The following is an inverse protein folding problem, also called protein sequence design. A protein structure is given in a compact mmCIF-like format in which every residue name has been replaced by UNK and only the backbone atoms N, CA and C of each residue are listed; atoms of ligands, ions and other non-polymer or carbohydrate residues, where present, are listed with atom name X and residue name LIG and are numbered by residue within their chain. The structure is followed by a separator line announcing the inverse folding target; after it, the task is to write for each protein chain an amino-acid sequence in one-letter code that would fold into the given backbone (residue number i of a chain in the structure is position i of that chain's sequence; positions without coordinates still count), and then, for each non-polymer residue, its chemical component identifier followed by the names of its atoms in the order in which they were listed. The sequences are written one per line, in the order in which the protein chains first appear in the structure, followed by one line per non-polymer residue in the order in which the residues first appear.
data_IF_213253398714
#
_entry.id   IF_213253398714
#
_cell.length_a   1.000
_cell.length_b   1.000
_cell.length_c   1.000
_cell.angle_alpha   90.00
_cell.angle_beta   90.00
_cell.angle_gamma   90.00
#
_symmetry.space_group_name_H-M   'P 1'
#
loop_
_entity.id
_entity.type
_entity.pdbx_description
1 polymer ?
#
# COMPACT_ATOMS: atom_id res chain seq x y z
N UNK A 1 -9.89 19.33 1.05
CA UNK A 1 -8.21 19.02 1.15
C UNK A 1 -7.89 18.04 1.78
N UNK A 2 -7.43 17.09 1.06
CA UNK A 2 -6.93 15.95 1.90
C UNK A 2 -5.80 15.44 3.24
N UNK A 3 -6.51 15.43 3.88
CA UNK A 3 -5.98 14.83 5.51
C UNK A 3 -5.78 13.46 5.86
N UNK A 4 -4.53 13.55 5.94
CA UNK A 4 -3.99 11.91 6.73
C UNK A 4 -3.79 11.95 8.21
N UNK A 5 -5.32 10.84 8.66
CA UNK A 5 -5.44 10.60 9.81
C UNK A 5 -4.79 9.25 10.28
N UNK A 6 -4.58 8.90 11.52
CA UNK A 6 -4.12 7.40 11.73
C UNK A 6 -5.76 6.65 12.35
N UNK A 7 -5.55 5.54 11.36
CA UNK A 7 -6.47 4.83 11.54
C UNK A 7 -6.64 4.31 12.93
N UNK A 8 -7.90 4.24 13.62
CA UNK A 8 -8.39 3.27 14.38
C UNK A 8 -9.40 2.44 14.29
N UNK A 9 -9.24 1.59 15.02
CA UNK A 9 -10.37 0.00 15.07
C UNK A 9 -11.21 0.38 14.45
N UNK A 10 -12.16 0.85 14.51
CA UNK A 10 -14.06 1.37 13.93
C UNK A 10 -13.45 2.07 12.76
N UNK A 11 -12.62 2.43 12.04
CA UNK A 11 -12.12 2.56 10.75
C UNK A 11 -12.12 1.07 9.77
N UNK A 12 -12.07 0.37 10.48
CA UNK A 12 -11.93 -1.19 9.45
C UNK A 12 -12.62 -1.40 8.35
N UNK A 13 -14.20 -1.30 8.78
CA UNK A 13 -14.85 -1.14 7.39
C UNK A 13 -15.05 -0.30 6.69
N UNK A 14 -14.83 0.89 6.92
CA UNK A 14 -14.33 2.44 5.82
C UNK A 14 -13.00 1.74 4.90
N UNK A 15 -11.79 1.29 5.71
CA UNK A 15 -10.75 1.31 5.06
C UNK A 15 -11.05 -0.13 3.77
N UNK A 16 -12.01 -1.37 4.40
CA UNK A 16 -12.14 -2.14 3.20
C UNK A 16 -13.11 -1.85 2.14
N UNK A 17 -14.06 -1.08 2.84
CA UNK A 17 -14.75 -0.37 1.78
C UNK A 17 -14.08 0.40 0.64
N UNK A 18 -12.77 1.24 1.17
CA UNK A 18 -12.18 1.85 0.40
C UNK A 18 -11.39 0.97 -0.66
N UNK A 19 -10.94 0.10 -0.07
CA UNK A 19 -10.14 -1.15 -0.59
C UNK A 19 -10.86 -1.18 -2.14
N UNK A 20 -11.98 -1.95 -1.75
CA UNK A 20 -12.89 -2.17 -2.63
C UNK A 20 -13.14 -1.57 -3.74
N UNK A 21 -13.46 -0.27 -3.44
CA UNK A 21 -13.32 0.94 -4.48
C UNK A 21 -12.13 1.46 -5.33
N UNK A 22 -10.77 1.05 -4.54
CA UNK A 22 -9.39 1.48 -5.37
C UNK A 22 -9.25 -0.36 -6.04
N UNK A 23 -9.68 -1.16 -5.69
CA UNK A 23 -9.61 -2.85 -6.43
C UNK A 23 -10.55 -2.50 -7.54
N UNK A 24 -11.86 -1.93 -7.73
CA UNK A 24 -12.48 -1.83 -8.95
C UNK A 24 -11.76 -0.85 -10.16
N UNK A 25 -11.03 0.05 -9.53
CA UNK A 25 -10.51 1.04 -10.31
C UNK A 25 -8.97 0.82 -10.68
N UNK A 26 -8.61 -0.16 -10.10
CA UNK A 26 -6.83 -0.07 -10.35
C UNK A 26 -6.92 -1.65 -11.13
N UNK A 27 -7.21 -2.40 -10.74
CA UNK A 27 -7.46 -3.78 -11.51
C UNK A 27 -8.39 -4.50 -11.96
N UNK A 28 -8.95 -4.20 -12.59
CA UNK A 28 -9.80 -4.20 -13.89
C UNK A 28 -8.97 -4.77 -15.18
N UNK A 29 -9.06 -5.62 -15.57
CA UNK A 29 -7.82 -6.14 -16.57
C UNK A 29 -6.81 -6.48 -16.13
N UNK A 30 -6.16 -6.46 -14.97
CA UNK A 30 -4.96 -7.22 -14.50
C UNK A 30 -5.77 -8.63 -13.45
N UNK A 31 -6.44 -8.51 -12.65
CA UNK A 31 -6.93 -9.45 -11.80
C UNK A 31 -8.36 -9.89 -12.45
N UNK A 32 -8.50 -11.66 -12.68
CA UNK A 32 -9.50 -11.79 -12.76
C UNK A 32 -10.68 -11.26 -12.10
N UNK A 33 -11.94 -10.35 -12.99
CA UNK A 33 -13.05 -9.94 -12.80
C UNK A 33 -13.28 -10.51 -11.72
N UNK A 34 -13.77 -11.99 -11.72
CA UNK A 34 -14.24 -12.97 -10.56
C UNK A 34 -13.91 -12.61 -9.05
N UNK A 35 -12.42 -12.24 -8.93
CA UNK A 35 -11.85 -11.72 -7.55
C UNK A 35 -11.77 -10.91 -7.20
N UNK A 36 -12.34 -9.77 -8.20
CA UNK A 36 -12.69 -8.30 -7.58
C UNK A 36 -14.46 -8.52 -7.19
N UNK A 37 -15.02 -9.07 -7.93
CA UNK A 37 -17.01 -9.21 -7.61
C UNK A 37 -17.19 -9.40 -6.61
N UNK A 38 -16.04 -10.79 -6.61
CA UNK A 38 -16.57 -11.92 -5.19
C UNK A 38 -15.33 -11.28 -3.79
N UNK A 39 -15.06 -9.55 -3.74
CA UNK A 39 -14.48 -9.29 -2.53
C UNK A 39 -15.37 -9.40 -1.52
N UNK A 40 -14.92 -10.38 -0.38
CA UNK A 40 -15.72 -10.34 1.18
C UNK A 40 -15.84 -8.55 1.40
N UNK A 41 -16.28 -8.18 2.08
CA UNK A 41 -16.22 -6.92 2.63
C UNK A 41 -15.99 -7.09 4.30
N UNK A 42 -17.09 -7.96 4.56
CA UNK A 42 -17.10 -8.78 6.01
C UNK A 42 -15.55 -9.36 6.06
N UNK A 43 -14.68 -10.07 5.41
CA UNK A 43 -13.52 -10.55 5.83
C UNK A 43 -12.58 -9.87 5.17
N UNK A 44 -12.82 -8.81 4.61
CA UNK A 44 -11.39 -7.96 4.69
C UNK A 44 -11.59 -7.01 5.93
N UNK A 45 -12.81 -6.86 6.45
CA UNK A 45 -12.97 -5.18 7.42
C UNK A 45 -12.25 -6.27 8.90
N UNK A 46 -12.54 -7.27 8.83
CA UNK A 46 -11.95 -8.47 9.88
C UNK A 46 -10.63 -8.40 9.92
N UNK A 47 -9.80 -8.40 8.58
CA UNK A 47 -8.36 -8.41 8.24
C UNK A 47 -7.88 -7.25 8.64
N UNK A 48 -8.45 -6.03 8.07
CA UNK A 48 -8.14 -4.54 8.35
C UNK A 48 -8.62 -4.36 9.65
N UNK A 49 -9.12 -4.90 10.78
CA UNK A 49 -9.12 -4.59 12.15
C UNK A 49 -7.84 -5.16 12.72
N UNK A 50 -7.84 -6.33 12.60
CA UNK A 50 -5.88 -7.15 12.58
C UNK A 50 -5.08 -6.44 12.33
N UNK A 51 -5.39 -5.76 11.38
CA UNK A 51 -4.19 -5.00 10.29
C UNK A 51 -3.71 -3.49 11.19
N UNK A 52 -5.04 -2.92 11.68
CA UNK A 52 -4.87 -1.47 12.72
C UNK A 52 -4.40 -1.96 14.14
N UNK A 53 -4.74 -3.06 14.39
CA UNK A 53 -4.75 -3.49 15.99
C UNK A 53 -3.49 -3.91 16.33
N UNK A 54 -2.25 -4.29 14.98
CA UNK A 54 -1.06 -4.79 15.39
C UNK A 54 -0.29 -3.91 15.45
N UNK A 55 0.41 -3.33 16.57
CA UNK A 55 1.47 -2.23 17.12
C UNK A 55 2.37 -2.40 15.98
N UNK A 56 2.76 -3.45 15.64
CA UNK A 56 4.28 -3.74 14.29
C UNK A 56 3.49 -3.02 12.95
N UNK A 57 2.59 -2.31 13.06
CA UNK A 57 1.79 -1.76 11.73
C UNK A 57 1.49 -0.72 12.02
N UNK A 58 1.31 0.25 10.95
CA UNK A 58 0.94 1.92 10.99
C UNK A 58 0.05 2.45 9.87
N UNK A 59 -1.36 2.29 10.12
CA UNK A 59 -2.41 3.09 9.00
C UNK A 59 -2.97 4.13 9.37
N UNK A 60 -2.88 4.76 8.03
CA UNK A 60 -3.32 6.02 7.87
C UNK A 60 -4.34 6.10 6.75
N UNK A 61 -5.59 7.10 6.65
CA UNK A 61 -6.90 7.23 5.76
C UNK A 61 -6.31 8.61 5.54
N UNK A 62 -6.53 8.48 4.01
CA UNK A 62 -6.67 9.81 3.70
C UNK A 62 -7.91 9.97 3.63
N UNK A 63 -7.98 11.42 3.73
CA UNK A 63 -9.65 11.81 4.31
C UNK A 63 -9.85 13.24 3.35
N UNK A 64 -10.70 13.80 2.44
CA UNK A 64 -11.39 14.59 1.97
C UNK A 64 -12.76 14.81 2.93
N UNK A 65 -12.87 15.72 3.96
CA UNK A 65 -13.89 15.39 4.67
C UNK A 65 -14.19 14.36 5.29
N UNK A 66 -15.07 13.54 5.35
CA UNK A 66 -15.84 12.68 6.44
C UNK A 66 -15.85 11.32 5.25
N UNK A 67 -14.98 11.61 3.65
CA UNK A 67 -15.01 10.46 2.64
C UNK A 67 -13.66 9.61 3.02
N UNK A 68 -13.35 9.02 3.05
CA UNK A 68 -12.12 8.17 2.68
C UNK A 68 -11.47 7.84 1.42
N UNK A 69 -10.74 8.87 0.79
CA UNK A 69 -10.23 8.57 -0.62
C UNK A 69 -8.77 8.04 -0.65
N UNK A 70 -8.37 7.21 0.20
CA UNK A 70 -7.37 6.84 0.31
C UNK A 70 -7.00 6.03 1.41
N UNK A 71 -5.58 5.25 0.91
CA UNK A 71 -5.21 4.64 2.50
C UNK A 71 -3.52 4.52 2.34
N UNK A 72 -2.66 4.42 3.31
CA UNK A 72 -1.17 4.00 3.79
C UNK A 72 -1.17 2.86 4.68
N UNK A 73 -0.90 1.95 4.34
CA UNK A 73 -0.20 0.76 5.18
C UNK A 73 1.28 0.69 4.79
N UNK A 74 2.04 1.08 6.41
CA UNK A 74 3.28 0.69 6.75
C UNK A 74 3.23 -0.45 7.75
N UNK A 75 4.63 -1.13 7.63
CA UNK A 75 5.06 -2.04 9.13
C UNK A 75 5.39 -3.24 8.85
N UNK A 76 4.81 -4.41 9.03
CA UNK A 76 5.03 -5.42 8.99
C UNK A 76 4.66 -5.91 7.81
N UNK A 77 5.72 -7.39 7.42
CA UNK A 77 5.26 -7.64 5.42
C UNK A 77 3.99 -8.24 5.84
N UNK A 78 2.78 -8.40 4.84
CA UNK A 78 1.78 -8.90 4.83
C UNK A 78 1.86 -10.99 4.15
N UNK A 79 3.27 -10.58 3.53
CA UNK A 79 3.02 -11.72 2.75
C UNK A 79 4.46 -12.61 3.76
N UNK A 80 5.03 -12.42 4.58
CA UNK A 80 6.23 -12.87 4.77
C UNK A 80 7.64 -12.27 5.03
N UNK A 81 8.64 -13.03 5.17
CA UNK A 81 9.91 -11.71 5.12
C UNK A 81 10.48 -11.70 3.82
N UNK A 82 11.09 -10.71 2.83
CA UNK A 82 11.35 -9.88 2.04
C UNK A 82 13.01 -10.30 2.40
N UNK A 83 14.02 -10.68 1.95
CA UNK A 83 15.33 -10.59 2.31
C UNK A 83 15.74 -10.18 4.27
N UNK A 84 16.15 -9.36 3.97
CA UNK A 84 16.51 -9.13 5.66
C UNK A 84 16.16 -7.85 5.73
N UNK A 85 14.90 -7.26 5.58
CA UNK A 85 14.02 -6.07 5.14
C UNK A 85 13.18 -6.27 6.53
N UNK A 86 13.22 -5.44 7.51
CA UNK A 86 12.28 -5.47 8.48
C UNK A 86 11.12 -4.40 8.68
N UNK A 87 11.00 -3.85 7.68
CA UNK A 87 9.94 -2.83 7.24
C UNK A 87 9.46 -2.70 5.69
N UNK A 88 8.17 -2.67 5.49
CA UNK A 88 7.71 -2.72 4.62
C UNK A 88 6.44 -1.71 3.91
N UNK A 89 6.37 -0.95 3.13
CA UNK A 89 5.32 -0.37 2.12
C UNK A 89 3.94 -1.33 2.13
N UNK A 90 3.02 -1.82 2.61
CA UNK A 90 2.47 -2.41 2.66
C UNK A 90 1.46 -2.09 1.61
N UNK A 91 0.81 -1.41 1.35
CA UNK A 91 0.11 -0.35 0.81
C UNK A 91 -0.26 0.95 0.39
N UNK A 92 -0.58 1.88 -0.62
CA UNK A 92 0.00 3.24 -0.72
C UNK A 92 -1.06 3.11 -2.03
N UNK A 93 -2.73 3.52 -1.79
CA UNK A 93 -3.35 3.43 -2.84
C UNK A 93 -4.57 4.91 -3.00
N UNK A 94 -5.20 5.85 -3.75
CA UNK A 94 -5.74 6.82 -4.18
C UNK A 94 -7.11 6.50 -4.82
N UNK A 95 -7.92 6.91 -4.62
CA UNK A 95 -8.64 6.91 -5.60
C UNK A 95 -8.94 7.72 -6.64
N UNK A 96 -8.91 7.64 -8.17
CA UNK A 96 -8.49 7.54 -9.36
C UNK A 96 -8.68 9.55 -9.44
N UNK A 97 -9.89 10.01 -9.01
CA UNK A 97 -10.00 11.67 -8.53
C UNK A 97 -8.60 12.44 -7.90
N UNK A 98 -8.12 11.02 -7.02
CA UNK A 98 -7.25 11.70 -6.06
C UNK A 98 -5.69 11.58 -6.60
N UNK A 99 -5.75 10.70 -7.55
CA UNK A 99 -4.52 10.51 -8.59
C UNK A 99 -3.63 11.92 -8.60
N UNK A 100 -2.42 11.74 -8.74
CA UNK A 100 -1.71 12.93 -9.41
C UNK A 100 -1.90 13.91 -9.01
N UNK A 101 -2.21 14.32 -7.49
CA UNK A 101 -2.22 15.63 -6.54
C UNK A 101 -0.93 15.46 -5.73
N UNK A 102 0.00 14.77 -5.66
CA UNK A 102 1.08 14.81 -5.01
C UNK A 102 0.75 14.25 -3.54
N UNK A 103 -0.31 13.47 -3.69
CA UNK A 103 -1.11 12.82 -2.01
C UNK A 103 0.10 11.58 -2.35
N UNK A 104 0.28 11.24 -3.27
CA UNK A 104 1.64 9.73 -3.33
C UNK A 104 2.58 9.77 -2.62
N UNK A 105 3.26 11.16 -3.09
CA UNK A 105 4.69 11.24 -2.87
C UNK A 105 4.29 11.87 -1.12
N UNK A 106 3.50 12.88 -0.86
CA UNK A 106 2.77 12.99 0.80
C UNK A 106 2.97 11.93 1.52
N UNK A 107 2.65 10.50 1.29
CA UNK A 107 2.75 9.26 1.45
C UNK A 107 3.87 8.35 2.05
N UNK A 108 4.77 8.70 0.51
CA UNK A 108 5.61 8.42 0.72
C UNK A 108 6.95 8.96 1.49
N UNK A 109 7.01 9.53 1.67
CA UNK A 109 7.89 10.79 2.64
C UNK A 109 7.07 10.32 4.41
N UNK A 110 5.45 10.16 4.39
CA UNK A 110 5.18 9.46 5.88
C UNK A 110 6.21 8.59 5.62
N UNK A 111 5.85 7.43 5.22
CA UNK A 111 6.65 5.89 5.39
C UNK A 111 8.30 6.53 5.06
N UNK A 112 9.03 7.41 4.51
CA UNK A 112 10.43 7.16 4.94
C UNK A 112 10.29 7.86 6.64
N UNK A 113 9.55 8.69 6.93
CA UNK A 113 9.81 9.26 8.00
C UNK A 113 9.04 8.10 9.26
N UNK A 114 8.14 7.24 8.90
CA UNK A 114 8.28 6.05 10.46
C UNK A 114 9.44 5.29 9.87
N UNK A 115 9.70 4.96 9.20
CA UNK A 115 11.53 3.73 8.93
C UNK A 115 12.09 4.78 9.51
N UNK A 116 12.55 5.90 9.87
CA UNK A 116 13.36 6.20 10.49
C UNK A 116 13.29 6.15 11.38
N UNK A 117 11.90 6.73 12.01
CA UNK A 117 11.53 6.91 13.47
C UNK A 117 11.89 5.75 14.31
N UNK A 118 11.81 4.36 13.27
CA UNK A 118 11.87 3.19 13.95
C UNK A 118 13.45 2.39 13.98
N UNK A 119 14.49 3.59 13.68
CA UNK A 119 15.58 3.57 13.60
C UNK A 119 16.68 2.26 12.33
N UNK A 120 15.59 2.67 11.29
CA UNK A 120 15.86 1.52 10.17
C UNK A 120 16.12 2.71 9.26
N UNK A 121 16.85 2.45 8.28
CA UNK A 121 17.46 3.13 7.12
C UNK A 121 17.15 2.22 5.33
N UNK A 122 16.36 1.60 5.68
CA UNK A 122 15.93 0.86 4.59
C UNK A 122 14.44 0.28 4.66
N UNK A 123 13.64 0.42 3.73
CA UNK A 123 12.29 -0.34 3.20
C UNK A 123 12.32 -1.25 2.26
N UNK A 124 10.92 -1.73 1.65
CA UNK A 124 10.79 -2.14 0.42
C UNK A 124 9.49 -2.30 -0.02
N UNK A 125 8.92 -2.17 -0.93
CA UNK A 125 7.21 -2.34 -1.42
C UNK A 125 7.28 -3.38 -2.24
N UNK A 126 6.34 -4.27 -2.70
CA UNK A 126 5.64 -4.93 -4.30
C UNK A 126 4.53 -4.72 -4.76
N UNK A 127 4.25 -4.40 -5.82
CA UNK A 127 3.22 -4.79 -6.75
C UNK A 127 3.23 -4.90 -7.65
N UNK A 128 1.88 -5.30 -8.29
CA UNK A 128 1.63 -6.15 -9.56
C UNK A 128 2.52 -5.44 -10.48
N UNK A 129 3.16 -6.70 -11.56
CA UNK A 129 3.95 -6.09 -12.60
C UNK A 129 3.14 -5.36 -13.48
N UNK A 130 2.19 -5.61 -13.83
CA UNK A 130 1.11 -5.41 -14.39
C UNK A 130 0.25 -3.84 -14.26
N UNK A 131 0.70 -3.12 -13.08
CA UNK A 131 0.39 -1.85 -12.65
C UNK A 131 1.65 -1.04 -12.97
N UNK A 132 1.94 -0.80 -13.87
CA UNK A 132 2.92 0.19 -14.62
C UNK A 132 2.10 1.38 -13.80
N UNK A 133 1.48 2.26 -13.73
CA UNK A 133 0.90 3.21 -12.65
C UNK A 133 2.31 3.10 -11.11
N UNK A 134 1.69 2.12 -10.64
CA UNK A 134 2.62 1.48 -9.40
C UNK A 134 4.24 1.41 -9.57
N UNK A 135 4.72 1.19 -10.53
CA UNK A 135 5.56 0.82 -10.78
C UNK A 135 6.65 1.67 -11.30
N UNK A 136 6.08 2.87 -12.37
CA UNK A 136 6.60 4.01 -12.60
C UNK A 136 6.44 5.20 -11.24
N UNK A 137 5.47 4.93 -10.20
CA UNK A 137 5.66 5.75 -9.42
C UNK A 137 7.11 5.35 -8.44
N UNK A 138 6.93 4.37 -7.93
CA UNK A 138 8.37 3.72 -7.07
C UNK A 138 9.80 3.95 -7.80
N UNK A 139 9.76 3.61 -9.12
CA UNK A 139 11.02 4.52 -9.98
C UNK A 139 11.23 5.44 -9.23
N UNK A 140 10.25 6.80 -10.04
CA UNK A 140 10.14 7.90 -9.58
C UNK A 140 10.81 8.28 -8.14
N UNK A 141 9.85 7.38 -7.03
CA UNK A 141 10.61 7.89 -5.69
C UNK A 141 11.85 7.64 -5.19
N UNK A 142 12.85 6.47 -6.58
CA UNK A 142 14.23 6.24 -6.15
C UNK A 142 13.95 4.81 -5.68
N UNK A 143 13.58 3.82 -6.33
CA UNK A 143 12.89 2.97 -5.84
C UNK A 143 14.04 1.46 -6.78
N UNK A 144 14.95 0.73 -5.95
CA UNK A 144 15.66 0.12 -7.14
C UNK A 144 14.65 -1.49 -7.02
N UNK A 145 14.63 -1.65 -8.60
CA UNK A 145 13.90 -3.01 -9.16
C UNK A 145 14.41 -3.88 -8.41
N UNK A 146 14.13 -4.88 -7.37
CA UNK A 146 14.54 -6.12 -6.99
C UNK A 146 14.12 -7.47 -6.89
N UNK A 147 13.79 -8.49 -6.20
CA UNK A 147 13.04 -9.60 -6.60
C UNK A 147 11.52 -9.70 -7.59
N UNK A 148 11.35 -10.43 -8.43
CA UNK A 148 10.44 -10.59 -9.48
C UNK A 148 9.71 -11.66 -9.18
N UNK A 149 8.73 -12.10 -9.49
CA UNK A 149 7.73 -13.36 -9.57
C UNK A 149 6.98 -12.90 -10.78
N UNK A 150 6.93 -13.85 -11.73
CA UNK A 150 6.78 -13.48 -13.22
C UNK A 150 5.91 -14.42 -13.70
N UNK A 151 4.86 -15.02 -14.70
CA UNK A 151 5.02 -15.39 -15.24
C UNK A 151 3.67 -16.90 -14.85
N UNK A 152 3.31 -16.10 -13.91
CA UNK A 152 2.01 -16.81 -13.21
C UNK A 152 0.89 -17.25 -14.23
N UNK A 153 0.26 -18.39 -14.25
CA UNK A 153 -1.05 -18.37 -15.34
C UNK A 153 -2.41 -17.41 -14.55
N UNK A 154 -2.40 -16.85 -13.15
CA UNK A 154 -3.32 -15.87 -12.59
C UNK A 154 -2.36 -14.49 -12.37
N UNK A 155 -2.55 -13.42 -13.25
CA UNK A 155 -1.67 -12.68 -13.58
C UNK A 155 -1.59 -11.45 -11.97
N UNK A 156 -2.65 -11.77 -11.32
CA UNK A 156 -2.48 -11.36 -9.87
C UNK A 156 -1.66 -11.56 -8.84
N UNK A 157 -0.97 -12.47 -9.02
CA UNK A 157 0.20 -13.34 -9.15
C UNK A 157 1.64 -12.79 -9.11
N UNK A 158 1.77 -12.04 -10.36
CA UNK A 158 3.13 -11.31 -11.06
C UNK A 158 3.04 -10.34 -10.32
N UNK A 159 4.34 -10.27 -9.46
CA UNK A 159 5.00 -9.12 -8.74
C UNK A 159 6.45 -8.55 -8.85
N UNK A 160 6.15 -8.10 -8.33
CA UNK A 160 7.73 -6.93 -8.40
C UNK A 160 8.22 -6.13 -7.26
N UNK A 161 9.14 -6.41 -6.94
CA UNK A 161 9.76 -6.02 -5.68
C UNK A 161 10.67 -4.26 -5.33
N UNK A 162 9.95 -3.33 -4.89
CA UNK A 162 11.52 -1.80 -5.46
C UNK A 162 11.93 -2.39 -4.36
N UNK A 163 13.08 -1.38 -3.55
CA UNK A 163 13.89 -1.42 -2.67
C UNK A 163 14.79 -0.23 -2.49
N UNK A 164 14.34 0.56 -1.20
CA UNK A 164 14.55 1.87 -1.14
C UNK A 164 15.35 1.99 0.63
N UNK A 165 16.79 1.92 -0.12
CA UNK A 165 17.53 2.62 0.93
C UNK A 165 18.03 4.18 1.33
N UNK A 166 17.76 4.42 2.36
CA UNK A 166 17.60 6.04 3.20
C UNK A 166 18.69 6.63 3.80
N UNK A 167 19.71 7.60 2.42
CA UNK A 167 20.69 7.99 2.84
C UNK A 167 20.56 8.64 4.59
N UNK A 168 21.41 8.30 5.34
CA UNK A 168 21.98 8.98 6.51
C UNK A 168 21.43 10.59 6.24
N UNK A 169 21.05 11.10 7.23
CA UNK A 169 20.91 12.44 7.15
C UNK A 169 22.39 12.89 7.66
N UNK A 170 23.15 14.44 7.23
CA UNK A 170 23.69 14.56 7.42
C UNK A 170 24.14 14.97 8.70
#
# INVERSE_FOLDING_TARGET
MVEFRIAEQKDASTLAATRKKVWDATYRGIYPDEMIDQYDLPAFAEKDFKRISNPGNKVWLAMDGEDCVGYLVVGLCGFGRYKDFDFCLNSLYFLPPYQNMGLGRKAFEMTVAECRRRGLNRFFCSCNSHNHNAMGFYEHMGGVLGAQSLGHENRAEDAVFFEFLLNSEP
#
